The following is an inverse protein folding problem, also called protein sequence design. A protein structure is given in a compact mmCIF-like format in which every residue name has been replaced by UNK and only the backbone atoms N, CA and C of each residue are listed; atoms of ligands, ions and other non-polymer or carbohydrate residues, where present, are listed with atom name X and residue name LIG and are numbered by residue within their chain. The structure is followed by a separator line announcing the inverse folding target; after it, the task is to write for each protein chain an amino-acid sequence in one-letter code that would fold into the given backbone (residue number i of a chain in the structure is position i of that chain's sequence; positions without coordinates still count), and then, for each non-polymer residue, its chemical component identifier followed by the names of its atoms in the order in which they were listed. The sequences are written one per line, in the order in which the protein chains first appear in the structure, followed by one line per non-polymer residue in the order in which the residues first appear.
data_IF_330319885902
#
_entry.id   IF_330319885902
#
_cell.length_a   1.000
_cell.length_b   1.000
_cell.length_c   1.000
_cell.angle_alpha   90.00
_cell.angle_beta   90.00
_cell.angle_gamma   90.00
#
_symmetry.space_group_name_H-M   'P 1'
#
loop_
_entity.id
_entity.type
_entity.pdbx_description
1 polymer ?
#
# COMPACT_ATOMS: atom_id res chain seq x y z
N UNK A 1 16.66 6.41 21.13
CA UNK A 1 17.66 7.07 20.73
C UNK A 1 17.87 8.47 21.29
N UNK A 2 18.69 9.31 21.52
CA UNK A 2 18.47 10.51 21.92
C UNK A 2 19.00 11.47 20.39
N UNK A 3 17.77 11.97 20.13
CA UNK A 3 17.80 13.03 19.82
C UNK A 3 17.93 14.51 19.96
N UNK A 4 19.23 14.98 20.40
CA UNK A 4 19.46 16.26 20.70
C UNK A 4 18.84 17.33 19.68
N UNK A 5 18.13 18.22 20.04
CA UNK A 5 17.98 19.33 19.53
C UNK A 5 18.72 20.22 18.58
N UNK A 6 18.07 20.30 16.94
CA UNK A 6 19.39 20.94 15.71
C UNK A 6 19.54 22.15 16.49
N UNK A 7 20.46 22.67 16.82
CA UNK A 7 20.93 23.95 17.17
C UNK A 7 20.96 24.96 16.06
N UNK A 8 20.58 25.02 15.04
CA UNK A 8 19.81 25.79 13.89
C UNK A 8 18.96 26.77 14.19
N UNK A 9 19.55 28.08 14.99
CA UNK A 9 18.66 29.19 15.04
C UNK A 9 18.49 29.71 13.89
N UNK A 10 17.37 29.86 13.03
CA UNK A 10 17.04 30.90 12.67
C UNK A 10 16.55 32.26 12.86
N UNK A 11 17.50 33.00 12.81
CA UNK A 11 17.50 34.37 13.35
C UNK A 11 16.41 35.32 12.74
N UNK A 12 15.32 36.17 12.95
CA UNK A 12 14.22 36.35 12.67
C UNK A 12 13.47 36.40 11.62
N UNK A 13 13.20 34.71 11.28
CA UNK A 13 12.41 33.85 10.73
C UNK A 13 11.05 34.03 11.95
N UNK A 14 10.27 34.72 11.93
CA UNK A 14 8.76 34.37 12.76
C UNK A 14 8.05 33.14 12.30
N UNK A 15 7.13 32.19 12.72
CA UNK A 15 6.59 30.81 12.29
C UNK A 15 6.22 31.73 10.67
N UNK A 16 6.24 31.28 9.85
CA UNK A 16 5.63 31.84 8.55
C UNK A 16 4.41 31.82 8.45
N UNK A 17 3.25 32.65 8.25
CA UNK A 17 1.61 32.71 8.70
C UNK A 17 1.62 31.98 7.17
N UNK A 18 1.52 30.84 6.20
CA UNK A 18 1.30 30.98 5.05
C UNK A 18 -0.51 30.12 5.24
N UNK A 19 -1.16 31.50 4.08
CA UNK A 19 -2.42 31.02 3.51
C UNK A 19 -2.66 29.69 2.70
N UNK A 20 -3.73 29.07 3.03
CA UNK A 20 -3.84 27.76 2.25
C UNK A 20 -5.01 27.67 2.12
N UNK A 21 -5.89 27.33 0.91
CA UNK A 21 -7.06 26.99 0.52
C UNK A 21 -7.37 25.45 0.64
N UNK A 22 -8.62 25.10 1.05
CA UNK A 22 -8.79 23.83 0.90
C UNK A 22 -9.36 23.51 -0.91
N UNK A 23 -8.76 22.50 -1.01
CA UNK A 23 -9.13 21.63 -2.43
C UNK A 23 -9.53 20.30 -2.42
N UNK A 24 -10.84 20.27 -3.36
CA UNK A 24 -11.25 19.41 -3.44
C UNK A 24 -11.13 18.38 -4.67
N UNK A 25 -10.76 17.24 -4.92
CA UNK A 25 -10.31 16.80 -6.15
C UNK A 25 -11.64 15.53 -6.15
N UNK A 26 -12.11 15.48 -7.73
CA UNK A 26 -12.96 14.78 -7.87
C UNK A 26 -12.17 13.77 -8.61
N UNK A 27 -12.63 11.72 -7.98
CA UNK A 27 -12.54 11.24 -8.41
C UNK A 27 -13.30 10.06 -9.23
N UNK A 28 -13.23 9.56 -10.17
CA UNK A 28 -14.30 8.42 -10.14
C UNK A 28 -14.91 7.50 -9.32
N UNK A 29 -16.22 7.56 -8.66
CA UNK A 29 -16.87 7.01 -7.62
C UNK A 29 -17.78 5.65 -8.12
N UNK A 30 -17.04 5.16 -8.77
CA UNK A 30 -17.96 4.18 -9.23
C UNK A 30 -17.65 2.85 -8.70
N UNK A 31 -18.78 2.09 -8.09
CA UNK A 31 -18.56 1.05 -7.27
C UNK A 31 -19.62 0.00 -7.63
N UNK A 32 -19.77 -1.15 -7.19
CA UNK A 32 -20.32 -2.15 -6.82
C UNK A 32 -21.46 -1.81 -5.51
N UNK A 33 -22.88 -1.94 -6.32
CA UNK A 33 -23.54 -1.46 -5.08
C UNK A 33 -23.23 -2.19 -3.90
N UNK A 34 -24.23 -3.45 -4.24
CA UNK A 34 -24.40 -4.93 -3.32
C UNK A 34 -23.64 -5.67 -3.89
N UNK A 35 -22.15 -6.36 -3.10
CA UNK A 35 -21.31 -7.19 -3.55
C UNK A 35 -21.57 -8.40 -2.81
N UNK A 36 -22.46 -8.75 -1.82
CA UNK A 36 -22.88 -10.13 -1.69
C UNK A 36 -23.65 -10.37 -2.84
N UNK A 37 -25.04 -9.77 -3.44
CA UNK A 37 -25.25 -10.00 -4.31
C UNK A 37 -24.47 -10.43 -6.23
N UNK A 38 -23.44 -9.02 -6.16
CA UNK A 38 -22.88 -9.77 -7.15
C UNK A 38 -21.43 -10.78 -7.42
N UNK A 39 -21.12 -11.07 -6.14
CA UNK A 39 -20.20 -12.25 -5.84
C UNK A 39 -20.61 -13.57 -5.87
N UNK A 40 -21.78 -13.58 -5.69
CA UNK A 40 -22.30 -14.82 -5.09
C UNK A 40 -23.12 -15.00 -6.87
N UNK A 41 -23.25 -14.08 -7.71
CA UNK A 41 -23.85 -14.41 -8.86
C UNK A 41 -22.35 -14.81 -9.78
N UNK A 42 -21.42 -14.42 -9.35
CA UNK A 42 -20.15 -14.63 -10.01
C UNK A 42 -19.89 -16.30 -9.77
N UNK A 43 -19.73 -16.12 -8.19
CA UNK A 43 -19.00 -17.79 -8.18
C UNK A 43 -20.24 -18.88 -8.47
N UNK A 44 -21.02 -18.69 -8.55
CA UNK A 44 -22.70 -19.44 -8.97
C UNK A 44 -22.01 -19.81 -10.59
N UNK A 45 -21.55 -18.80 -11.38
CA UNK A 45 -21.14 -18.94 -12.78
C UNK A 45 -20.11 -19.81 -13.14
N UNK A 46 -19.26 -19.66 -12.05
CA UNK A 46 -17.90 -20.95 -12.62
C UNK A 46 -18.55 -22.46 -12.63
N UNK A 47 -17.48 -22.72 -13.80
CA UNK A 47 -18.00 -24.33 -14.02
C UNK A 47 -16.61 -24.91 -12.80
N UNK A 48 -17.24 -25.23 -11.94
CA UNK A 48 -15.99 -25.72 -10.86
C UNK A 48 -16.98 -27.35 -10.63
N UNK A 49 -15.90 -27.94 -10.52
CA UNK A 49 -15.89 -29.84 -10.22
C UNK A 49 -16.27 -30.26 -9.11
N UNK A 50 -17.00 -31.13 -8.85
CA UNK A 50 -17.71 -31.55 -7.64
C UNK A 50 -16.74 -31.12 -6.36
N UNK A 51 -17.18 -30.68 -5.82
CA UNK A 51 -16.44 -30.29 -4.74
C UNK A 51 -16.52 -31.27 -3.37
N UNK A 52 -17.60 -31.66 -3.39
CA UNK A 52 -17.89 -32.84 -1.93
C UNK A 52 -16.85 -33.69 -1.39
N UNK A 53 -16.21 -32.84 -0.46
CA UNK A 53 -14.88 -33.73 0.71
C UNK A 53 -13.96 -32.95 0.27
N UNK A 54 -13.73 -32.31 -0.72
CA UNK A 54 -12.54 -31.43 -0.85
C UNK A 54 -11.71 -30.46 -0.17
N UNK A 55 -10.72 -31.14 -0.04
CA UNK A 55 -10.15 -30.04 0.89
C UNK A 55 -9.67 -28.58 0.18
N UNK A 56 -9.82 -27.30 0.52
CA UNK A 56 -9.78 -25.94 -0.45
C UNK A 56 -9.05 -25.17 0.70
N UNK A 57 -7.96 -24.53 0.32
CA UNK A 57 -7.62 -23.18 0.84
C UNK A 57 -7.71 -22.36 0.46
N UNK A 58 -8.49 -21.86 1.20
CA UNK A 58 -8.58 -19.58 0.86
C UNK A 58 -7.59 -18.83 1.45
N UNK A 59 -6.70 -18.12 0.47
CA UNK A 59 -5.76 -17.46 0.81
C UNK A 59 -6.67 -16.01 1.62
N UNK A 60 -5.75 -15.60 2.32
CA UNK A 60 -5.86 -13.72 3.35
C UNK A 60 -4.64 -13.43 3.24
N UNK A 61 -4.93 -12.22 2.56
CA UNK A 61 -3.37 -11.14 2.63
C UNK A 61 -3.05 -10.71 3.60
N UNK A 62 -2.47 -9.21 3.73
CA UNK A 62 -1.51 -8.71 4.93
C UNK A 62 -2.23 -7.28 5.05
N UNK A 63 -3.73 -6.91 3.82
CA UNK A 63 -3.60 -5.94 3.57
C UNK A 63 -5.14 -5.52 3.69
N UNK A 64 -5.50 -4.35 4.06
CA UNK A 64 -6.74 -3.84 4.15
C UNK A 64 -7.39 -3.39 3.10
N UNK A 65 -8.25 -4.08 2.45
CA UNK A 65 -8.95 -4.36 1.17
C UNK A 65 -10.91 -4.43 1.77
N UNK A 66 -11.05 -3.46 0.99
CA UNK A 66 -12.81 -2.92 1.25
C UNK A 66 -13.65 -4.59 1.33
N UNK A 67 -14.18 -4.35 2.05
CA UNK A 67 -15.30 -5.47 2.21
C UNK A 67 -14.59 -6.69 2.58
N UNK A 68 -13.21 -6.86 2.76
CA UNK A 68 -12.65 -8.02 2.55
C UNK A 68 -12.85 -9.09 3.52
N UNK A 69 -13.29 -8.97 4.35
CA UNK A 69 -13.91 -9.97 5.33
C UNK A 69 -15.40 -10.48 4.86
N UNK A 70 -16.09 -9.78 4.15
CA UNK A 70 -17.69 -10.03 3.26
C UNK A 70 -17.22 -11.04 2.08
N UNK A 71 -16.06 -10.44 1.52
CA UNK A 71 -15.90 -11.14 0.96
C UNK A 71 -15.16 -12.77 0.79
N UNK A 72 -13.98 -12.73 1.65
CA UNK A 72 -13.71 -14.09 2.34
C UNK A 72 -14.72 -14.54 3.03
N UNK A 73 -15.75 -14.32 3.49
CA UNK A 73 -16.78 -14.83 4.22
C UNK A 73 -17.55 -15.92 2.71
N UNK A 74 -18.13 -14.90 1.57
CA UNK A 74 -18.96 -15.50 0.69
C UNK A 74 -18.43 -16.40 -0.10
N UNK A 75 -17.16 -16.19 -0.27
CA UNK A 75 -16.50 -17.42 -0.68
C UNK A 75 -16.04 -18.52 0.25
N UNK A 76 -16.11 -18.39 1.27
CA UNK A 76 -16.30 -19.74 2.23
C UNK A 76 -17.11 -20.37 2.25
N UNK A 77 -18.51 -20.12 2.25
CA UNK A 77 -19.67 -20.35 2.64
C UNK A 77 -20.46 -21.18 1.34
N UNK A 78 -19.99 -20.15 -0.11
CA UNK A 78 -19.99 -21.00 -1.60
C UNK A 78 -19.28 -22.21 -1.71
N UNK A 79 -18.29 -22.18 -1.13
CA UNK A 79 -17.72 -23.85 -1.00
C UNK A 79 -17.83 -24.91 -0.34
N UNK A 80 -18.53 -24.23 1.52
CA UNK A 80 -19.03 -25.11 2.34
C UNK A 80 -20.25 -25.91 1.91
N UNK A 81 -21.05 -25.15 1.41
CA UNK A 81 -22.69 -25.08 0.65
C UNK A 81 -22.40 -25.94 -0.84
N UNK A 82 -21.37 -26.61 -0.66
CA UNK A 82 -20.99 -27.65 -2.17
C UNK A 82 -19.85 -28.66 -1.97
N UNK A 83 -20.19 -29.00 0.14
CA UNK A 83 -19.84 -29.88 0.53
C UNK A 83 -17.95 -30.21 1.00
N UNK A 84 -17.38 -28.62 0.45
CA UNK A 84 -15.80 -28.47 0.40
C UNK A 84 -15.83 -28.45 1.86
N UNK A 85 -14.23 -29.45 2.39
CA UNK A 85 -13.70 -29.31 3.70
C UNK A 85 -12.99 -27.85 3.79
N UNK A 86 -13.34 -26.42 3.75
CA UNK A 86 -12.32 -25.41 3.04
C UNK A 86 -11.95 -24.46 4.91
N UNK A 87 -10.76 -24.23 4.65
CA UNK A 87 -10.05 -23.59 5.82
C UNK A 87 -9.05 -22.36 4.94
N UNK A 88 -8.31 -21.47 5.61
CA UNK A 88 -8.24 -19.96 5.37
C UNK A 88 -6.46 -20.34 6.12
N UNK A 89 -5.52 -19.79 4.63
CA UNK A 89 -4.21 -19.50 4.67
C UNK A 89 -3.77 -18.30 4.64
N UNK A 90 -2.81 -18.09 5.37
CA UNK A 90 -1.84 -16.25 5.76
C UNK A 90 -1.08 -16.43 4.30
N UNK A 91 -1.42 -15.75 3.67
CA UNK A 91 -0.66 -15.71 2.70
C UNK A 91 -0.39 -14.19 2.32
N UNK A 92 0.92 -13.74 2.88
CA UNK A 92 1.35 -12.64 3.20
C UNK A 92 3.16 -12.22 3.30
N UNK A 93 3.68 -13.66 2.73
CA UNK A 93 4.88 -13.61 2.42
C UNK A 93 6.13 -12.76 4.18
N UNK A 94 6.59 -12.25 4.07
CA UNK A 94 7.60 -12.00 5.30
C UNK A 94 6.87 -11.01 6.41
N UNK A 95 5.16 -10.87 6.01
CA UNK A 95 4.73 -10.24 7.00
C UNK A 95 4.03 -10.89 8.10
N UNK A 96 3.49 -10.00 9.33
CA UNK A 96 3.92 -10.52 10.83
C UNK A 96 4.82 -10.89 11.13
N UNK A 97 5.80 -9.98 11.00
CA UNK A 97 7.25 -10.90 11.14
C UNK A 97 7.80 -12.32 11.02
N UNK A 98 7.07 -12.46 9.83
CA UNK A 98 7.24 -13.89 9.21
C UNK A 98 7.08 -14.99 10.53
N UNK A 99 6.37 -15.05 11.46
CA UNK A 99 5.98 -15.78 12.26
C UNK A 99 4.34 -16.06 11.93
N UNK A 100 3.96 -17.43 12.34
CA UNK A 100 2.57 -18.13 12.10
C UNK A 100 1.58 -17.15 13.42
N UNK A 101 2.14 -16.92 14.37
CA UNK A 101 1.57 -16.16 15.47
C UNK A 101 0.84 -14.68 14.84
N UNK A 102 2.22 -14.14 14.28
CA UNK A 102 2.05 -12.85 13.79
C UNK A 102 1.11 -12.32 12.77
N UNK A 103 1.29 -13.47 11.35
CA UNK A 103 0.54 -13.48 10.47
C UNK A 103 -1.04 -14.08 10.81
N UNK A 104 -1.35 -14.37 11.72
CA UNK A 104 -2.62 -14.87 12.36
C UNK A 104 -3.07 -13.13 12.86
N UNK A 105 -2.46 -12.66 13.93
CA UNK A 105 -2.83 -11.39 13.96
C UNK A 105 -2.74 -10.13 13.24
N UNK A 106 -2.05 -10.36 12.22
CA UNK A 106 -2.96 -9.23 10.82
C UNK A 106 -4.20 -9.50 10.07
N UNK A 107 -4.45 -11.28 10.26
CA UNK A 107 -5.93 -11.30 10.10
C UNK A 107 -7.05 -10.86 10.85
N UNK A 108 -6.68 -10.77 12.23
CA UNK A 108 -7.20 -10.52 13.49
C UNK A 108 -7.84 -9.19 12.94
N UNK A 109 -6.58 -8.04 12.53
CA UNK A 109 -7.02 -6.89 12.54
C UNK A 109 -8.02 -6.58 11.41
N UNK A 110 -8.26 -7.63 10.45
CA UNK A 110 -8.99 -7.45 9.41
C UNK A 110 -10.70 -8.25 9.59
N UNK A 111 -10.85 -8.52 10.96
CA UNK A 111 -11.67 -9.35 11.29
C UNK A 111 -11.80 -10.80 10.60
N UNK A 112 -11.10 -11.04 10.17
CA UNK A 112 -11.04 -12.53 9.88
C UNK A 112 -10.02 -13.65 10.06
N UNK A 113 -11.09 -13.58 11.54
CA UNK A 113 -10.93 -15.03 12.43
C UNK A 113 -11.69 -16.53 12.13
N UNK A 114 -11.27 -17.31 12.97
CA UNK A 114 -11.50 -18.77 12.39
C UNK A 114 -13.27 -18.72 13.39
N UNK A 115 -13.87 -17.23 14.05
CA UNK A 115 -15.18 -17.32 14.42
C UNK A 115 -15.85 -16.52 13.54
N UNK A 116 -15.46 -15.93 12.82
CA UNK A 116 -16.03 -14.80 11.95
C UNK A 116 -15.79 -15.35 10.25
N UNK A 117 -15.48 -16.29 9.95
CA UNK A 117 -15.58 -17.28 8.56
C UNK A 117 -15.72 -18.55 9.24
N UNK A 118 -15.72 -19.28 10.21
CA UNK A 118 -16.50 -20.70 10.73
C UNK A 118 -15.87 -21.86 10.06
N UNK A 119 -14.95 -21.49 9.61
CA UNK A 119 -13.47 -22.13 9.42
C UNK A 119 -12.25 -22.24 9.72
N UNK A 120 -11.18 -23.40 9.92
CA UNK A 120 -10.07 -23.32 10.89
C UNK A 120 -9.65 -21.98 9.67
N UNK A 121 -8.63 -21.32 10.21
CA UNK A 121 -7.10 -20.54 9.68
C UNK A 121 -5.65 -21.16 10.42
N UNK A 122 -5.74 -21.95 8.86
CA UNK A 122 -4.14 -22.79 9.30
C UNK A 122 -2.98 -21.84 9.28
N UNK A 123 -2.10 -21.34 10.09
CA UNK A 123 -1.43 -20.23 10.07
C UNK A 123 -0.41 -21.12 10.28
N UNK A 124 1.00 -21.63 9.55
CA UNK A 124 2.36 -22.00 9.72
C UNK A 124 3.28 -21.73 8.68
N UNK A 125 4.59 -22.00 8.87
CA UNK A 125 5.29 -21.40 8.16
C UNK A 125 6.36 -22.27 7.08
N UNK A 126 5.79 -23.32 7.00
CA UNK A 126 6.29 -24.53 6.49
C UNK A 126 6.39 -24.41 5.06
N UNK A 127 6.92 -24.89 3.95
CA UNK A 127 7.21 -24.29 2.49
C UNK A 127 8.07 -25.12 1.90
N UNK A 128 7.23 -25.71 0.69
CA UNK A 128 8.23 -26.13 -0.47
C UNK A 128 8.43 -26.05 -1.78
N UNK A 129 9.55 -26.33 -2.42
CA UNK A 129 9.18 -25.84 -4.09
C UNK A 129 8.38 -26.37 -4.92
N UNK A 130 7.91 -25.73 -5.48
CA UNK A 130 6.98 -26.74 -6.27
C UNK A 130 7.39 -26.54 -7.48
N UNK A 131 8.17 -25.67 -8.36
CA UNK A 131 8.60 -25.96 -9.41
C UNK A 131 9.46 -24.25 -9.53
N UNK A 132 10.27 -24.13 -11.23
CA UNK A 132 11.10 -23.53 -11.40
C UNK A 132 10.07 -22.46 -12.09
N UNK A 133 10.57 -21.17 -12.51
CA UNK A 133 10.27 -20.18 -13.64
C UNK A 133 11.10 -20.19 -14.56
N UNK A 134 10.64 -20.16 -16.03
CA UNK A 134 11.40 -19.83 -17.33
C UNK A 134 12.80 -19.07 -16.92
N UNK A 135 12.38 -18.13 -16.39
CA UNK A 135 13.49 -17.13 -15.02
C UNK A 135 14.89 -18.09 -14.94
N UNK A 136 14.75 -19.11 -14.46
CA UNK A 136 15.44 -19.86 -13.39
C UNK A 136 15.56 -20.06 -11.90
N UNK A 137 13.88 -19.39 -11.68
CA UNK A 137 13.70 -18.66 -10.44
C UNK A 137 13.22 -19.84 -9.44
N UNK A 138 13.40 -20.40 -8.47
CA UNK A 138 12.36 -21.82 -7.91
C UNK A 138 11.04 -20.76 -7.26
N UNK A 139 10.34 -21.54 -7.17
CA UNK A 139 8.85 -20.95 -6.61
C UNK A 139 8.89 -21.84 -5.80
N UNK A 140 8.12 -21.46 -4.26
CA UNK A 140 8.15 -22.04 -3.20
C UNK A 140 6.33 -21.81 -3.26
N UNK A 141 5.62 -22.71 -2.30
CA UNK A 141 4.17 -22.72 -1.69
C UNK A 141 3.96 -23.17 -0.23
N UNK A 142 3.31 -22.46 0.67
CA UNK A 142 2.88 -22.82 1.92
C UNK A 142 2.25 -24.03 2.01
N UNK A 143 2.85 -25.18 3.13
CA UNK A 143 2.80 -26.97 3.50
C UNK A 143 1.33 -27.34 2.80
N UNK A 144 0.52 -26.47 4.05
CA UNK A 144 -0.61 -26.34 4.43
C UNK A 144 -1.69 -26.16 2.64
N UNK A 145 -1.51 -25.17 1.99
CA UNK A 145 -1.87 -24.51 0.77
C UNK A 145 -1.77 -26.09 -0.61
N UNK A 146 -0.16 -26.23 -0.25
CA UNK A 146 -0.10 -27.04 -1.17
C UNK A 146 -0.74 -28.62 -0.77
N UNK A 147 -1.10 -29.05 0.41
CA UNK A 147 -1.35 -30.28 0.55
C UNK A 147 -3.00 -30.32 0.33
N UNK A 148 -3.62 -29.54 -0.26
CA UNK A 148 -4.92 -28.96 -0.52
C UNK A 148 -5.32 -30.00 -1.60
N UNK A 149 -6.93 -29.68 -2.00
CA UNK A 149 -7.16 -30.91 -2.82
C UNK A 149 -6.92 -29.22 -4.43
N UNK A 150 -7.41 -28.25 -3.71
CA UNK A 150 -7.26 -26.67 -4.56
C UNK A 150 -6.84 -25.74 -3.69
N UNK A 151 -6.52 -24.88 -4.61
CA UNK A 151 -6.56 -23.67 -3.67
C UNK A 151 -7.65 -22.36 -4.28
N UNK A 152 -7.84 -21.40 -3.81
CA UNK A 152 -8.33 -19.97 -3.98
C UNK A 152 -7.76 -18.42 -3.71
N UNK A 153 -7.63 -18.51 -4.70
CA UNK A 153 -6.53 -17.28 -4.95
C UNK A 153 -7.16 -15.73 -4.55
N UNK A 154 -6.86 -14.69 -3.43
CA UNK A 154 -7.80 -13.66 -3.09
C UNK A 154 -6.87 -12.43 -3.15
N UNK A 155 -7.24 -11.59 -3.74
CA UNK A 155 -6.56 -10.43 -4.01
C UNK A 155 -6.66 -8.78 -4.29
N UNK A 156 -6.13 -7.75 -4.07
CA UNK A 156 -6.49 -6.42 -4.64
C UNK A 156 -5.14 -6.28 -5.61
N UNK A 157 -5.55 -5.92 -7.08
CA UNK A 157 -5.15 -5.80 -7.98
C UNK A 157 -4.63 -4.26 -7.88
N UNK A 158 -3.88 -3.78 -7.82
CA UNK A 158 -3.13 -2.91 -7.81
C UNK A 158 -2.09 -2.12 -8.27
N UNK A 159 -1.69 -0.78 -8.43
CA UNK A 159 -0.30 -0.28 -8.79
C UNK A 159 0.70 -0.35 -7.87
N UNK A 160 2.08 -1.14 -8.21
CA UNK A 160 3.29 -1.18 -7.12
C UNK A 160 3.77 -0.50 -6.43
N UNK A 161 4.62 -0.25 -5.76
CA UNK A 161 5.20 1.02 -4.70
C UNK A 161 6.72 1.01 -5.72
N UNK A 162 6.87 -0.09 -5.64
CA UNK A 162 8.58 -0.33 -6.10
C UNK A 162 8.94 -0.55 -7.40
N UNK A 163 8.28 -0.53 -8.28
CA UNK A 163 8.63 -1.02 -9.95
C UNK A 163 6.93 -0.83 -10.50
N UNK A 164 7.43 -0.37 -11.56
CA UNK A 164 6.45 -0.57 -12.93
C UNK A 164 6.47 -1.82 -13.74
N UNK A 165 4.90 -2.70 -14.34
CA UNK A 165 5.15 -3.58 -15.35
C UNK A 165 3.77 -3.58 -15.75
N UNK A 166 3.61 -4.96 -16.57
CA UNK A 166 2.33 -5.12 -16.76
C UNK A 166 1.37 -6.22 -16.22
N UNK A 167 2.35 -6.37 -14.89
CA UNK A 167 2.03 -7.15 -13.94
C UNK A 167 2.66 -6.72 -12.65
N UNK A 168 1.76 -6.31 -11.42
CA UNK A 168 2.12 -5.57 -10.35
C UNK A 168 1.72 -5.88 -9.45
N UNK A 169 0.43 -5.60 -8.56
CA UNK A 169 -0.67 -6.43 -6.90
C UNK A 169 -1.35 -6.93 -7.80
N UNK A 170 -1.56 -8.45 -7.23
CA UNK A 170 -2.55 -9.10 -7.72
C UNK A 170 -3.13 -10.78 -7.42
N UNK A 171 -3.24 -11.10 -8.13
CA UNK A 171 -3.36 -13.26 -7.84
C UNK A 171 -1.91 -13.15 -8.19
N UNK A 172 -1.20 -12.94 -9.27
CA UNK A 172 0.11 -13.29 -9.30
C UNK A 172 1.08 -13.50 -8.56
N UNK A 173 0.90 -12.21 -7.80
CA UNK A 173 1.59 -11.99 -6.65
C UNK A 173 1.43 -12.59 -5.55
N UNK A 174 0.28 -12.03 -5.29
CA UNK A 174 -0.28 -13.73 -4.03
C UNK A 174 0.33 -14.81 -4.11
N UNK A 175 0.42 -15.59 -5.78
CA UNK A 175 0.89 -16.69 -5.87
C UNK A 175 2.36 -16.73 -5.15
N UNK A 176 2.81 -15.94 -6.16
CA UNK A 176 4.35 -15.46 -5.93
C UNK A 176 4.82 -14.88 -4.80
N UNK A 177 4.65 -14.34 -4.44
CA UNK A 177 4.93 -14.20 -2.56
C UNK A 177 4.46 -14.26 -1.20
N UNK A 178 3.01 -14.34 -1.75
CA UNK A 178 1.77 -14.73 -1.08
C UNK A 178 2.12 -16.09 -0.38
N UNK A 179 1.46 -17.17 -0.84
CA UNK A 179 1.98 -18.14 -0.84
C UNK A 179 2.89 -18.82 -0.56
N UNK A 180 3.98 -17.87 -0.97
CA UNK A 180 5.79 -18.26 -1.21
C UNK A 180 6.06 -18.05 0.36
N UNK A 181 5.21 -17.69 1.90
CA UNK A 181 5.40 -17.76 2.57
C UNK A 181 6.78 -16.90 2.64
N UNK A 182 7.34 -16.78 3.84
CA UNK A 182 8.77 -15.50 3.92
C UNK A 182 9.86 -16.45 3.22
N UNK A 183 10.04 -17.82 3.18
CA UNK A 183 11.23 -18.22 2.19
C UNK A 183 10.90 -18.29 1.04
N UNK A 184 9.80 -18.57 0.33
CA UNK A 184 9.33 -18.12 -0.97
C UNK A 184 9.68 -16.72 -1.46
N UNK A 185 9.25 -15.80 -0.88
CA UNK A 185 9.39 -13.93 -0.61
C UNK A 185 10.73 -13.80 -0.28
N UNK A 186 11.24 -14.39 0.03
CA UNK A 186 13.04 -14.57 0.27
C UNK A 186 13.46 -14.33 -1.19
N UNK A 187 13.21 -15.96 -1.06
CA UNK A 187 13.91 -16.68 -2.70
C UNK A 187 13.48 -15.54 -3.75
N UNK A 188 12.25 -15.07 -4.21
CA UNK A 188 12.26 -14.36 -5.15
C UNK A 188 12.72 -12.84 -5.45
N UNK A 189 12.84 -11.90 -3.73
CA UNK A 189 13.23 -10.88 -3.71
C UNK A 189 15.13 -10.67 -4.29
N UNK A 190 15.73 -12.27 -3.96
CA UNK A 190 17.07 -12.07 -4.56
C UNK A 190 17.08 -11.93 -6.18
N UNK A 191 16.61 -12.01 -6.89
CA UNK A 191 16.58 -11.67 -8.29
C UNK A 191 16.71 -10.09 -8.75
N UNK A 192 15.87 -9.38 -7.51
CA UNK A 192 15.92 -7.66 -7.13
C UNK A 192 14.22 -7.50 -7.81
N UNK A 193 13.72 -6.33 -7.80
CA UNK A 193 12.45 -5.81 -7.77
C UNK A 193 12.23 -5.60 -9.66
N UNK A 194 13.23 -4.89 -9.90
CA UNK A 194 13.08 -4.86 -11.41
C UNK A 194 12.90 -5.86 -12.39
N UNK A 195 12.90 -7.76 -11.93
CA UNK A 195 13.10 -8.95 -12.65
C UNK A 195 11.28 -9.22 -12.25
N UNK A 196 10.31 -8.39 -11.52
CA UNK A 196 9.33 -9.02 -10.55
C UNK A 196 8.15 -8.80 -12.25
N UNK A 197 8.00 -7.57 -12.97
CA UNK A 197 7.17 -7.50 -14.04
C UNK A 197 7.70 -8.70 -15.04
N UNK A 198 8.83 -9.47 -15.18
CA UNK A 198 8.79 -10.79 -15.74
C UNK A 198 8.47 -12.10 -14.95
N UNK A 199 8.89 -12.02 -13.90
CA UNK A 199 8.56 -13.21 -12.94
C UNK A 199 7.08 -13.33 -12.26
N UNK A 200 6.42 -12.24 -11.79
CA UNK A 200 5.23 -12.55 -12.11
C UNK A 200 4.54 -13.41 -12.76
N UNK A 201 4.03 -13.34 -13.73
CA UNK A 201 3.25 -14.21 -14.48
C UNK A 201 3.79 -15.28 -14.95
N UNK A 202 5.33 -15.54 -15.00
CA UNK A 202 6.27 -16.94 -14.69
C UNK A 202 5.99 -18.03 -13.60
N UNK A 203 5.82 -17.54 -12.62
CA UNK A 203 5.04 -18.20 -11.05
C UNK A 203 4.10 -18.31 -10.85
N UNK A 204 3.00 -17.44 -11.66
CA UNK A 204 1.49 -17.75 -11.93
C UNK A 204 1.42 -19.16 -12.70
N UNK A 205 2.08 -19.10 -14.05
CA UNK A 205 2.49 -20.26 -14.53
C UNK A 205 2.74 -21.96 -14.15
N UNK A 206 3.98 -21.16 -13.06
CA UNK A 206 3.86 -22.39 -12.32
C UNK A 206 2.81 -23.14 -11.55
N UNK A 207 2.29 -22.10 -10.91
CA UNK A 207 0.87 -22.64 -9.65
C UNK A 207 -0.21 -23.34 -10.64
N UNK A 208 -0.56 -22.49 -11.62
CA UNK A 208 -1.30 -22.84 -12.50
C UNK A 208 -1.35 -24.46 -13.13
N UNK A 209 0.21 -24.52 -13.23
CA UNK A 209 0.27 -25.92 -13.89
C UNK A 209 0.63 -26.88 -13.03
N UNK A 210 0.27 -26.65 -11.63
CA UNK A 210 0.21 -27.83 -10.74
C UNK A 210 -1.19 -28.53 -10.80
N UNK A 211 -2.26 -27.65 -11.43
CA UNK A 211 -3.96 -28.31 -11.26
C UNK A 211 -4.25 -27.64 -9.83
N UNK A 212 -3.87 -26.73 -9.05
CA UNK A 212 -4.01 -26.89 -7.75
C UNK A 212 -5.29 -25.56 -7.81
N UNK A 213 -4.71 -24.57 -8.55
CA UNK A 213 -5.51 -23.46 -8.26
C UNK A 213 -6.98 -23.58 -9.13
N UNK A 214 -8.16 -23.67 -8.49
CA UNK A 214 -9.72 -23.60 -8.82
C UNK A 214 -10.07 -22.43 -9.45
N UNK A 215 -9.80 -21.26 -8.82
CA UNK A 215 -10.37 -20.33 -9.53
C UNK A 215 -9.45 -18.75 -8.11
N UNK A 216 -9.00 -17.60 -9.24
CA UNK A 216 -8.62 -16.41 -8.41
C UNK A 216 -10.28 -15.71 -7.59
N UNK A 217 -10.09 -14.59 -7.07
CA UNK A 217 -10.96 -13.66 -6.56
C UNK A 217 -10.21 -12.01 -6.87
N UNK A 218 -10.04 -11.64 -7.91
CA UNK A 218 -9.48 -10.16 -7.77
C UNK A 218 -10.85 -8.99 -7.89
N UNK A 219 -9.96 -8.29 -6.89
CA UNK A 219 -11.00 -7.08 -6.25
C UNK A 219 -10.01 -5.33 -6.93
N UNK A 220 -10.75 -4.63 -7.38
CA UNK A 220 -9.91 -3.63 -7.64
C UNK A 220 -11.14 -2.27 -6.64
N UNK A 221 -10.41 -1.36 -6.05
CA UNK A 221 -10.74 -0.52 -5.28
C UNK A 221 -10.90 1.01 -6.23
N UNK A 222 -11.95 1.88 -6.04
CA UNK A 222 -12.05 2.85 -6.51
C UNK A 222 -10.90 3.60 -5.11
N UNK A 223 -10.88 5.22 -5.84
CA UNK A 223 -10.40 6.07 -4.80
C UNK A 223 -10.61 6.82 -3.84
N UNK A 224 -12.11 6.06 -3.65
CA UNK A 224 -12.64 6.24 -1.92
C UNK A 224 -12.41 4.61 -0.93
N UNK A 225 -11.53 4.04 -1.51
CA UNK A 225 -11.13 2.72 -1.26
C UNK A 225 -12.67 1.87 -1.26
N UNK A 226 -13.69 1.92 -1.83
CA UNK A 226 -14.54 1.19 -2.16
C UNK A 226 -14.78 -0.05 -3.38
N UNK A 227 -15.05 -1.32 -3.61
CA UNK A 227 -15.03 -2.08 -3.91
C UNK A 227 -15.36 -1.28 -5.41
N UNK A 228 -14.91 -1.44 -6.58
CA UNK A 228 -14.99 -1.50 -8.38
C UNK A 228 -14.84 -2.44 -8.93
N UNK A 229 -14.40 -3.52 -8.61
CA UNK A 229 -14.59 -4.51 -9.43
C UNK A 229 -14.47 -5.61 -8.78
N UNK A 230 -15.01 -6.92 -8.87
CA UNK A 230 -15.13 -7.89 -7.91
C UNK A 230 -14.97 -9.02 -9.21
N UNK A 231 -14.18 -10.32 -9.40
CA UNK A 231 -14.51 -10.66 -10.38
C UNK A 231 -13.53 -12.15 -10.31
N UNK A 232 -14.55 -13.32 -9.88
CA UNK A 232 -13.89 -14.67 -10.06
C UNK A 232 -13.27 -15.41 -11.56
N UNK A 233 -12.07 -15.87 -11.65
CA UNK A 233 -11.34 -15.59 -12.46
C UNK A 233 -11.07 -17.37 -12.41
N UNK A 234 -10.95 -18.07 -14.23
CA UNK A 234 -10.05 -19.36 -14.11
C UNK A 234 -8.95 -19.21 -14.52
N UNK A 235 -8.44 -20.26 -13.69
CA UNK A 235 -6.70 -20.32 -13.78
C UNK A 235 -5.99 -20.21 -15.18
N UNK A 236 -6.63 -20.51 -16.29
CA UNK A 236 -6.39 -20.24 -17.61
C UNK A 236 -6.57 -18.55 -18.37
N UNK A 237 -7.39 -18.00 -17.48
CA UNK A 237 -7.46 -16.53 -17.34
C UNK A 237 -6.94 -15.52 -16.78
N UNK A 238 -6.39 -16.07 -15.45
CA UNK A 238 -5.77 -15.18 -14.40
C UNK A 238 -4.73 -14.63 -14.74
N UNK A 239 -3.84 -14.75 -15.31
CA UNK A 239 -2.82 -13.97 -15.98
C UNK A 239 -2.82 -12.85 -17.08
N UNK A 240 -4.20 -13.32 -17.79
CA UNK A 240 -4.47 -12.06 -18.91
C UNK A 240 -5.42 -11.29 -18.54
N UNK A 241 -6.56 -11.53 -17.49
CA UNK A 241 -7.20 -10.96 -16.88
C UNK A 241 -6.61 -9.89 -15.65
N UNK A 242 -5.69 -10.70 -14.83
CA UNK A 242 -4.93 -9.62 -14.10
C UNK A 242 -4.24 -8.02 -14.72
N UNK A 243 -4.22 -8.15 -16.18
CA UNK A 243 -3.35 -7.48 -16.90
C UNK A 243 -4.22 -6.34 -17.41
N UNK A 244 -5.05 -6.81 -17.54
CA UNK A 244 -6.63 -5.75 -17.96
C UNK A 244 -6.88 -5.17 -16.51
N UNK A 245 -7.12 -6.09 -15.59
CA UNK A 245 -7.47 -5.37 -14.39
C UNK A 245 -6.66 -4.29 -13.82
N UNK A 246 -5.52 -4.33 -13.98
CA UNK A 246 -4.23 -3.55 -13.56
C UNK A 246 -4.70 -1.90 -14.22
N UNK A 247 -4.98 -2.55 -15.06
CA UNK A 247 -5.38 -0.87 -15.98
C UNK A 247 -6.54 -0.35 -15.65
N UNK A 248 -7.78 -0.71 -15.23
CA UNK A 248 -8.36 -0.26 -14.65
C UNK A 248 -8.24 0.14 -13.46
N UNK A 249 -7.29 -0.59 -12.41
CA UNK A 249 -7.09 0.13 -10.96
C UNK A 249 -6.42 1.30 -11.49
N UNK A 250 -4.91 1.51 -12.11
CA UNK A 250 -4.28 2.45 -12.48
C UNK A 250 -5.21 3.91 -12.98
N UNK A 251 -6.69 3.37 -13.48
CA UNK A 251 -7.14 4.53 -13.36
C UNK A 251 -8.39 4.72 -12.66
N UNK A 252 -8.44 4.07 -11.65
CA UNK A 252 -9.59 4.09 -10.85
C UNK A 252 -8.33 4.65 -9.58
N UNK A 253 -7.66 4.76 -9.71
CA UNK A 253 -6.53 4.54 -7.75
C UNK A 253 -6.97 6.72 -7.60
N UNK A 254 -6.76 6.91 -6.49
CA UNK A 254 -6.65 8.26 -6.50
C UNK A 254 -5.09 9.16 -6.58
N UNK A 255 -5.00 10.45 -7.04
CA UNK A 255 -3.91 10.95 -7.24
C UNK A 255 -4.00 12.65 -6.68
N UNK A 256 -2.89 12.98 -7.26
CA UNK A 256 -2.88 14.51 -7.15
C UNK A 256 -3.19 14.88 -8.65
N UNK A 257 -3.89 15.85 -8.69
CA UNK A 257 -4.15 16.45 -10.26
C UNK A 257 -3.29 17.71 -9.87
N UNK A 258 -3.21 18.31 -9.09
CA UNK A 258 -2.12 19.31 -8.69
C UNK A 258 -0.68 18.93 -8.63
N UNK A 259 -0.05 20.02 -8.85
CA UNK A 259 1.57 19.42 -9.21
C UNK A 259 2.79 20.47 -9.43
N UNK A 260 3.72 20.65 -9.16
CA UNK A 260 5.04 21.53 -9.42
C UNK A 260 5.12 22.09 -8.01
N UNK A 261 4.82 21.88 -7.10
CA UNK A 261 5.02 22.36 -5.63
C UNK A 261 6.56 22.41 -5.31
N UNK A 262 6.93 23.22 -4.49
CA UNK A 262 7.88 23.22 -3.88
C UNK A 262 7.91 22.26 -2.45
N UNK A 263 7.02 22.22 -1.66
CA UNK A 263 7.03 21.34 -0.12
C UNK A 263 5.29 20.17 -0.52
N UNK A 264 5.90 18.98 -0.51
CA UNK A 264 4.76 18.28 -0.19
C UNK A 264 4.70 17.72 1.00
N UNK A 265 4.09 18.21 1.90
CA UNK A 265 3.81 17.99 3.38
C UNK A 265 3.05 16.89 3.58
N UNK A 266 2.93 16.02 4.56
CA UNK A 266 2.36 14.79 4.71
C UNK A 266 2.21 14.70 6.42
N UNK A 267 1.25 14.58 6.98
CA UNK A 267 0.74 14.81 8.10
C UNK A 267 0.98 13.59 8.57
N UNK A 268 1.25 11.87 7.86
CA UNK A 268 0.98 10.60 8.11
C UNK A 268 2.05 9.49 7.18
N UNK A 269 2.81 8.89 7.43
CA UNK A 269 2.93 7.63 6.70
C UNK A 269 2.64 6.21 7.35
N UNK A 270 2.67 5.22 6.80
CA UNK A 270 2.46 3.83 7.45
C UNK A 270 2.43 2.83 7.02
N UNK A 271 2.31 1.80 7.15
CA UNK A 271 2.31 0.45 6.05
C UNK A 271 0.41 0.09 5.66
N UNK A 272 0.08 0.53 6.92
CA UNK A 272 -1.89 0.88 6.82
C UNK A 272 -1.95 1.73 5.19
N UNK A 273 -0.90 2.74 5.03
CA UNK A 273 -1.19 3.77 3.95
C UNK A 273 -1.49 2.83 2.65
N UNK A 274 0.33 2.66 2.64
CA UNK A 274 1.31 1.88 1.43
C UNK A 274 1.73 1.11 1.79
N UNK A 275 2.51 0.23 1.19
CA UNK A 275 3.60 -0.64 1.17
C UNK A 275 4.65 -0.18 1.57
N UNK A 276 4.59 1.05 1.11
CA UNK A 276 6.20 1.78 1.37
C UNK A 276 6.11 2.79 1.85
N UNK A 277 4.89 2.74 2.91
CA UNK A 277 4.80 4.02 3.67
C UNK A 277 4.09 5.31 3.30
N UNK A 278 4.30 5.49 2.41
CA UNK A 278 3.40 6.73 1.05
C UNK A 278 3.53 5.82 -0.39
N UNK A 279 2.35 6.31 -0.82
CA UNK A 279 2.12 5.73 -1.89
C UNK A 279 3.28 6.43 -3.01
N UNK A 280 4.49 6.01 -3.71
CA UNK A 280 5.15 6.66 -4.79
C UNK A 280 4.25 7.20 -6.00
N UNK A 281 3.24 6.14 -6.21
CA UNK A 281 2.57 6.41 -7.40
C UNK A 281 1.88 8.05 -7.20
N UNK A 282 1.26 8.55 -5.95
CA UNK A 282 1.41 10.09 -5.81
C UNK A 282 2.49 11.08 -5.59
N UNK A 283 3.81 10.14 -4.89
CA UNK A 283 4.47 11.09 -4.82
C UNK A 283 5.91 11.49 -5.69
N UNK A 284 5.89 10.04 -6.36
CA UNK A 284 6.43 10.20 -7.43
C UNK A 284 7.91 9.44 -7.68
N UNK A 285 7.84 8.86 -6.22
CA UNK A 285 9.38 8.93 -5.60
C UNK A 285 9.30 7.74 -4.84
N UNK A 286 9.70 6.02 -5.59
CA UNK A 286 9.75 4.93 -5.31
C UNK A 286 11.37 4.83 -4.38
N UNK A 287 10.80 4.01 -3.46
CA UNK A 287 12.61 3.43 -2.97
C UNK A 287 13.34 2.78 -3.49
N UNK A 288 12.97 2.54 -4.76
CA UNK A 288 14.07 1.54 -5.52
C UNK A 288 14.65 2.49 -6.83
N UNK A 289 13.98 3.89 -6.83
CA UNK A 289 14.94 4.63 -8.06
C UNK A 289 14.05 4.49 -8.99
N UNK A 290 13.26 3.21 -9.46
CA UNK A 290 12.83 3.08 -10.64
C UNK A 290 11.99 3.66 -11.22
N UNK A 291 12.01 3.97 -12.37
CA UNK A 291 11.05 4.88 -13.32
C UNK A 291 9.94 4.38 -13.96
N UNK A 292 8.85 5.31 -14.41
CA UNK A 292 7.74 4.80 -15.01
C UNK A 292 6.80 5.46 -13.81
N UNK A 293 6.96 6.34 -12.66
CA UNK A 293 5.84 6.52 -11.86
C UNK A 293 5.88 7.87 -12.12
N UNK A 294 4.66 8.68 -12.05
CA UNK A 294 3.96 10.03 -12.01
C UNK A 294 5.45 10.87 -11.95
N UNK A 295 6.02 12.41 -12.67
CA UNK A 295 6.70 13.09 -12.03
C UNK A 295 6.47 13.74 -10.83
N UNK A 296 7.60 13.92 -9.90
CA UNK A 296 7.44 14.44 -8.82
C UNK A 296 6.16 15.51 -8.53
N UNK A 297 5.29 15.41 -7.79
CA UNK A 297 4.26 16.52 -7.53
C UNK A 297 5.17 17.62 -7.12
N UNK A 298 6.30 17.48 -6.02
CA UNK A 298 7.18 18.31 -5.34
C UNK A 298 8.71 18.11 -5.70
N UNK A 299 9.45 19.25 -5.15
CA UNK A 299 10.92 19.08 -4.99
C UNK A 299 11.20 18.87 -3.92
N UNK A 300 10.36 18.74 -2.38
CA UNK A 300 10.93 17.77 -1.44
C UNK A 300 9.63 17.76 -0.37
N UNK A 301 9.91 16.56 -0.11
CA UNK A 301 8.47 15.67 0.55
C UNK A 301 9.13 16.25 2.30
N UNK A 302 8.07 16.63 2.96
CA UNK A 302 8.36 16.72 4.54
C UNK A 302 7.09 15.72 5.14
N UNK A 303 7.55 15.27 6.00
CA UNK A 303 6.49 14.29 6.98
C UNK A 303 6.42 14.14 8.40
N UNK A 304 5.22 14.33 9.25
CA UNK A 304 5.40 14.90 10.40
C UNK A 304 5.27 13.67 11.03
N UNK A 305 4.24 12.72 10.51
CA UNK A 305 3.71 11.63 11.95
C UNK A 305 4.03 10.15 11.17
N UNK A 306 3.88 9.41 11.97
CA UNK A 306 3.41 7.92 11.37
C UNK A 306 2.15 7.22 11.91
N UNK A 307 1.28 6.90 11.63
CA UNK A 307 0.12 5.89 11.81
C UNK A 307 0.24 5.06 13.08
N UNK A 308 -0.66 4.83 13.96
CA UNK A 308 -0.37 4.40 15.37
C UNK A 308 -0.89 2.40 14.96
N UNK A 309 -1.10 2.61 13.75
CA UNK A 309 -1.31 1.28 13.19
C UNK A 309 -0.72 0.45 12.24
N UNK A 310 0.57 1.40 12.39
CA UNK A 310 1.86 1.01 11.64
C UNK A 310 3.21 0.47 13.02
N UNK A 311 2.41 0.39 14.11
CA UNK A 311 3.63 -0.27 15.42
C UNK A 311 4.78 0.61 15.32
N UNK A 312 5.14 1.93 14.71
CA UNK A 312 6.41 2.72 14.44
C UNK A 312 7.24 1.92 13.51
N UNK A 313 6.50 0.96 12.37
CA UNK A 313 7.22 0.72 11.06
C UNK A 313 7.52 1.83 10.12
N UNK A 314 8.49 2.70 10.59
CA UNK A 314 8.53 3.48 9.01
C UNK A 314 9.00 3.64 7.73
N UNK A 315 8.83 2.10 7.41
CA UNK A 315 9.53 1.80 6.30
C UNK A 315 8.99 2.92 4.99
N UNK A 316 9.99 3.41 4.07
CA UNK A 316 9.96 4.27 3.36
C UNK A 316 10.00 5.75 3.78
N UNK A 317 10.26 6.06 4.79
CA UNK A 317 10.27 7.23 5.05
C UNK A 317 11.48 7.84 4.69
N UNK A 318 12.57 6.90 4.03
CA UNK A 318 13.76 7.70 3.20
C UNK A 318 13.51 7.98 2.19
N UNK A 319 12.41 8.17 1.37
CA UNK A 319 11.90 9.01 0.40
C UNK A 319 11.05 10.53 0.84
N UNK A 320 11.32 10.93 2.24
CA UNK A 320 11.62 12.01 2.51
C UNK A 320 12.27 12.83 2.95
N UNK A 321 12.75 14.19 2.53
CA UNK A 321 13.64 15.06 2.86
C UNK A 321 13.49 15.69 4.03
N UNK A 322 12.32 16.22 4.69
CA UNK A 322 12.67 16.23 6.40
C UNK A 322 11.78 15.41 6.94
N UNK A 323 11.87 14.98 8.31
CA UNK A 323 10.69 14.97 9.05
C UNK A 323 10.74 15.27 10.17
N UNK A 324 9.50 15.46 11.25
CA UNK A 324 9.56 16.26 12.48
C UNK A 324 10.46 15.01 13.70
N UNK A 325 11.00 15.91 14.13
CA UNK A 325 11.44 15.14 15.80
C UNK A 325 10.59 14.21 16.43
N UNK A 326 8.62 14.48 16.16
CA UNK A 326 8.33 13.49 16.88
C UNK A 326 8.19 12.22 16.09
N UNK A 327 7.84 12.37 14.94
CA UNK A 327 8.09 11.31 13.93
C UNK A 327 9.62 9.94 14.02
N UNK A 328 10.51 10.75 14.33
CA UNK A 328 11.69 10.30 14.34
C UNK A 328 12.06 9.22 15.69
N UNK A 329 11.32 9.69 16.75
CA UNK A 329 10.98 9.09 18.31
C UNK A 329 10.17 8.30 18.09
N UNK A 330 9.29 7.58 16.85
CA UNK A 330 8.37 7.04 17.20
C UNK A 330 8.63 5.58 16.54
N UNK A 331 9.58 6.22 15.83
CA UNK A 331 10.20 4.80 14.68
C UNK A 331 10.73 3.65 15.76
N UNK A 332 9.84 2.32 14.96
CA UNK A 332 10.37 0.88 15.54
C UNK A 332 11.51 0.42 14.56
N UNK A 333 13.25 0.79 14.65
CA UNK A 333 14.08 0.18 13.75
C UNK A 333 14.09 -0.94 13.54
N UNK A 334 13.51 -1.96 14.34
CA UNK A 334 14.05 -3.24 14.14
C UNK A 334 12.97 -4.09 12.91
N UNK A 335 11.64 -3.30 13.21
CA UNK A 335 10.61 -4.10 12.25
C UNK A 335 10.54 -2.93 11.06
N UNK A 336 10.96 -2.14 11.09
CA UNK A 336 11.83 -0.94 9.54
C UNK A 336 12.67 -1.55 8.96
N UNK A 337 13.89 -2.38 9.99
CA UNK A 337 15.09 -2.76 8.82
C UNK A 337 14.96 -3.75 8.35
N UNK A 338 14.19 -4.84 9.47
CA UNK A 338 13.73 -6.01 9.11
C UNK A 338 12.75 -5.82 7.60
N UNK A 339 12.44 -5.00 7.50
CA UNK A 339 11.61 -4.95 6.16
C UNK A 339 12.57 -4.26 5.01
N UNK A 340 13.14 -3.56 4.84
CA UNK A 340 14.07 -2.87 4.12
C UNK A 340 15.40 -3.97 3.80
N UNK A 341 15.51 -5.18 4.86
CA UNK A 341 17.03 -5.55 4.03
C UNK A 341 15.82 -7.25 3.72
N UNK A 342 14.63 -7.60 4.36
CA UNK A 342 13.62 -8.21 2.88
C UNK A 342 13.59 -8.17 1.73
N UNK A 343 13.23 -6.58 1.79
CA UNK A 343 12.94 -5.92 0.40
C UNK A 343 14.21 -5.67 -0.48
N UNK A 344 15.19 -5.58 0.02
CA UNK A 344 16.97 -5.53 -0.50
C UNK A 344 16.80 -4.12 -0.89
N UNK A 345 15.72 -2.91 -0.18
CA UNK A 345 15.94 -1.79 -0.80
C UNK A 345 15.99 -0.94 0.47
N UNK A 346 17.29 -0.70 0.89
CA UNK A 346 18.07 -0.07 2.24
C UNK A 346 17.60 1.51 2.09
N UNK A 347 17.35 1.72 1.05
CA UNK A 347 16.74 3.69 0.93
C UNK A 347 15.60 3.53 1.67
N UNK A 348 14.71 2.52 1.40
CA UNK A 348 13.51 2.84 2.34
C UNK A 348 13.39 3.49 3.57
N UNK A 349 14.64 2.39 4.61
CA UNK A 349 15.13 3.06 6.17
C UNK A 349 15.70 3.48 6.15
N UNK A 350 16.22 4.38 4.96
CA UNK A 350 16.92 5.84 5.52
C UNK A 350 16.25 6.56 6.34
N UNK A 351 17.27 7.89 7.29
CA UNK A 351 16.35 8.81 8.39
C UNK A 351 16.43 10.01 7.55
N UNK A 352 16.09 11.06 7.19
CA UNK A 352 15.71 12.03 6.77
C UNK A 352 16.44 12.99 7.75
N UNK A 353 16.41 14.44 7.06
CA UNK A 353 16.87 15.49 8.22
C UNK A 353 15.38 15.35 9.06
N UNK A 354 16.17 15.72 10.34
CA UNK A 354 15.01 16.18 11.56
C UNK A 354 14.59 17.63 11.37
N UNK A 355 13.55 18.00 12.03
CA UNK A 355 13.48 18.99 12.22
C UNK A 355 12.52 19.41 13.86
N UNK A 356 12.97 20.32 14.61
CA UNK A 356 12.54 20.05 16.29
C UNK A 356 11.12 20.55 16.08
N UNK A 357 10.16 20.63 15.23
CA UNK A 357 8.94 21.39 15.22
C UNK A 357 8.34 21.09 13.82
N UNK A 358 7.20 21.54 13.69
CA UNK A 358 6.14 21.32 12.01
C UNK A 358 6.77 23.02 11.46
N UNK A 359 6.91 23.78 12.39
CA UNK A 359 7.93 25.20 11.68
C UNK A 359 9.13 25.50 11.64
N UNK A 360 9.76 24.46 11.83
CA UNK A 360 11.05 24.26 11.48
C UNK A 360 11.15 23.49 10.38
N UNK A 361 9.69 22.55 10.01
CA UNK A 361 9.99 21.94 8.52
C UNK A 361 9.87 22.78 7.61
N UNK A 362 9.18 24.16 7.65
CA UNK A 362 8.91 25.17 6.65
C UNK A 362 9.64 25.92 6.68
N UNK A 363 11.24 26.25 7.64
CA UNK A 363 11.91 27.10 7.43
C UNK A 363 13.01 26.31 6.80
N UNK A 364 13.55 24.89 7.28
CA UNK A 364 14.67 24.24 6.29
C UNK A 364 13.78 24.35 5.00
N UNK A 365 12.66 24.03 5.00
CA UNK A 365 12.36 23.86 3.36
C UNK A 365 12.38 25.33 2.52
N UNK A 366 11.92 26.39 3.28
CA UNK A 366 12.73 27.46 2.62
C UNK A 366 14.03 27.81 1.98
N UNK A 367 14.58 27.81 3.32
CA UNK A 367 16.25 27.76 3.27
C UNK A 367 17.29 26.88 1.62
N UNK A 368 15.96 26.10 2.16
CA UNK A 368 17.14 24.42 1.37
C UNK A 368 16.70 24.53 0.05
N UNK A 369 15.54 25.27 -0.57
CA UNK A 369 14.63 25.50 -1.73
C UNK A 369 14.96 26.82 -2.28
N UNK A 370 15.31 27.63 -1.42
CA UNK A 370 16.12 28.96 -1.92
C UNK A 370 14.68 30.00 -1.97
N UNK A 371 14.13 29.82 -1.05
CA UNK A 371 13.04 30.85 -1.46
C UNK A 371 13.23 32.05 0.26
N UNK A 372 12.76 32.82 0.03
CA UNK A 372 13.05 34.13 0.76
C UNK A 372 11.80 34.69 1.70
N UNK A 373 10.69 34.26 1.27
CA UNK A 373 9.56 34.49 2.02
C UNK A 373 9.07 33.29 2.08
N UNK A 374 7.90 32.78 3.25
CA UNK A 374 7.10 31.56 3.20
C UNK A 374 6.00 31.74 2.15
N UNK A 375 5.83 32.97 1.67
CA UNK A 375 4.60 33.45 1.01
C UNK A 375 4.64 32.62 -0.47
N UNK A 376 6.23 32.46 -1.02
CA UNK A 376 7.21 32.23 -2.36
C UNK A 376 6.36 30.53 -1.89
N UNK A 377 6.52 29.83 -0.99
CA UNK A 377 6.57 28.75 -1.08
C UNK A 377 5.29 28.27 -1.51
N UNK A 378 5.65 27.25 -2.83
CA UNK A 378 4.57 26.77 -3.12
C UNK A 378 4.22 25.23 -2.68
N UNK A 379 2.99 25.13 -1.53
CA UNK A 379 2.78 23.73 -1.00
C UNK A 379 1.49 23.24 -1.23
N UNK A 380 1.60 21.69 -1.59
CA UNK A 380 0.57 20.96 -1.44
C UNK A 380 0.74 20.35 0.14
N UNK A 381 -0.43 20.63 0.80
CA UNK A 381 -0.50 19.57 1.89
C UNK A 381 -1.92 18.27 2.22
N UNK A 382 -1.07 17.25 2.80
CA UNK A 382 -2.53 15.93 2.53
C UNK A 382 -2.06 15.47 3.76
N UNK A 383 -3.04 14.70 4.49
CA UNK A 383 -3.14 14.36 5.82
C UNK A 383 -2.13 12.73 5.15
N UNK A 384 -2.61 12.30 4.15
CA UNK A 384 -1.39 11.17 3.56
C UNK A 384 -1.95 10.75 1.86
N UNK A 385 -1.28 9.58 1.80
CA UNK A 385 -1.76 9.23 0.23
C UNK A 385 -2.65 9.01 -0.06
N UNK A 386 -3.02 8.62 0.82
CA UNK A 386 -4.04 7.66 0.44
C UNK A 386 -6.12 8.20 0.72
N UNK A 387 -5.75 9.35 1.53
CA UNK A 387 -6.78 10.45 1.32
C UNK A 387 -6.76 11.52 1.04
N UNK A 388 -6.79 11.40 -0.52
CA UNK A 388 -6.45 12.33 -1.30
C UNK A 388 -7.64 13.80 -2.01
N UNK A 389 -8.52 13.07 -1.49
CA UNK A 389 -9.83 13.71 -2.14
C UNK A 389 -10.55 15.22 -1.28
N UNK A 390 -9.41 15.95 -0.24
CA UNK A 390 -9.31 16.65 0.44
C UNK A 390 -7.91 17.14 0.50
N UNK A 391 -7.54 18.53 0.06
CA UNK A 391 -6.12 18.60 0.28
C UNK A 391 -6.09 19.94 0.71
N UNK A 392 -4.92 20.72 1.02
CA UNK A 392 -4.39 21.90 1.44
C UNK A 392 -3.57 22.26 0.18
N UNK A 393 -3.79 23.71 -0.06
CA UNK A 393 -2.69 24.02 -1.41
C UNK A 393 -2.38 25.58 -1.02
N UNK A 394 -0.83 26.16 -1.16
CA UNK A 394 -0.85 27.35 -0.61
C UNK A 394 -1.75 28.24 -1.57
N UNK A 395 -1.59 29.48 -1.01
CA UNK A 395 -2.59 30.60 -1.73
C UNK A 395 -1.83 30.81 -3.09
N UNK A 396 -0.28 30.88 -3.47
CA UNK A 396 -0.25 31.17 -4.62
C UNK A 396 0.47 30.00 -5.65
N UNK A 397 -0.91 28.90 -5.32
CA UNK A 397 -1.02 27.98 -6.30
C UNK A 397 -2.65 28.08 -6.95
N UNK A 398 -3.09 29.01 -6.67
CA UNK A 398 -4.76 29.20 -6.99
C UNK A 398 -4.79 29.22 -8.78
N UNK A 399 -3.83 29.25 -9.75
CA UNK A 399 -4.13 29.80 -10.79
C UNK A 399 -3.79 28.07 -11.56
N UNK A 400 -3.17 27.43 -10.77
CA UNK A 400 -2.65 25.83 -11.14
C UNK A 400 -4.00 25.31 -11.25
N UNK A 401 -4.93 25.68 -10.19
CA UNK A 401 -6.26 25.06 -10.17
C UNK A 401 -6.87 25.05 -11.07
N UNK A 402 -6.84 26.86 -10.97
CA UNK A 402 -8.39 27.40 -12.14
C UNK A 402 -7.96 26.63 -13.67
N UNK A 403 -7.35 26.50 -13.91
CA UNK A 403 -6.39 25.11 -15.03
C UNK A 403 -6.43 23.91 -15.12
N UNK A 404 -7.49 23.43 -13.96
CA UNK A 404 -7.44 21.73 -14.11
C UNK A 404 -9.45 21.71 -13.25
N UNK A 405 -9.99 23.23 -13.24
CA UNK A 405 -11.38 23.03 -13.12
C UNK A 405 -12.07 21.71 -13.27
N UNK A 406 -13.24 21.54 -12.78
CA UNK A 406 -14.26 19.91 -13.04
C UNK A 406 -13.67 19.24 -12.47
N UNK A 407 -12.22 18.99 -12.47
CA UNK A 407 -11.15 17.84 -11.48
C UNK A 407 -10.66 17.70 -10.23
N UNK A 408 -10.30 19.96 -10.39
CA UNK A 408 -9.90 20.47 -9.02
C UNK A 408 -11.01 21.20 -8.97
N UNK A 409 -11.80 21.38 -7.59
CA UNK A 409 -12.45 22.57 -7.42
C UNK A 409 -12.15 23.09 -5.56
N UNK A 410 -12.00 24.22 -5.45
CA UNK A 410 -11.57 25.14 -4.18
C UNK A 410 -12.77 24.95 -3.44
N UNK A 411 -12.42 24.36 -2.36
CA UNK A 411 -13.53 24.46 -0.96
C UNK A 411 -13.56 25.66 -0.66
N UNK A 412 -14.84 26.38 -0.40
CA UNK A 412 -14.93 27.64 0.43
C UNK A 412 -13.69 28.26 1.92
N UNK A 413 -13.09 28.94 1.72
CA UNK A 413 -12.13 29.22 2.50
C UNK A 413 -10.98 29.60 2.24
N UNK A 414 -9.91 30.33 3.01
CA UNK A 414 -8.83 30.24 3.05
C UNK A 414 -8.64 30.13 4.06
N UNK A 415 -7.94 29.70 5.22
CA UNK A 415 -7.16 29.64 6.61
C UNK A 415 -5.59 29.43 6.37
N UNK A 416 -4.93 29.97 7.69
CA UNK A 416 -3.52 29.78 7.59
C UNK A 416 -3.28 28.38 7.77
N UNK A 417 -1.83 28.12 7.53
CA UNK A 417 -0.98 26.55 7.45
C UNK A 417 -1.00 26.38 9.26
N UNK A 418 -2.02 25.32 9.57
CA UNK A 418 -2.53 24.94 10.95
C UNK A 418 -1.45 23.81 11.54
N UNK A 419 0.11 24.75 11.85
CA UNK A 419 1.15 23.57 12.40
C UNK A 419 0.72 23.16 14.11
N UNK A 420 0.49 22.18 14.56
CA UNK A 420 0.29 21.56 15.79
C UNK A 420 1.62 22.58 16.65
N UNK A 421 1.25 23.71 17.67
CA UNK A 421 1.77 24.22 18.53
C UNK A 421 3.15 24.56 18.27
N UNK A 422 3.31 25.42 18.05
CA UNK A 422 4.78 26.04 17.79
C UNK A 422 5.74 26.36 19.39
N UNK A 423 5.41 25.71 20.50
CA UNK A 423 5.75 26.82 21.57
C UNK A 423 5.97 25.77 23.22
N UNK A 424 7.00 25.42 22.60
CA UNK A 424 7.85 24.38 24.01
C UNK A 424 9.55 24.65 23.43
N UNK A 425 9.82 25.07 22.24
CA UNK A 425 11.89 25.15 21.94
C UNK A 425 11.77 26.61 21.39
N UNK A 426 11.30 27.92 22.19
CA UNK A 426 12.08 28.92 21.98
C UNK A 426 12.66 29.57 23.40
N UNK A 427 12.77 28.82 24.94
CA UNK A 427 13.14 29.24 25.81
C UNK A 427 14.22 28.51 26.36
N UNK A 428 15.05 27.57 25.60
CA UNK A 428 16.16 27.05 26.24
C UNK A 428 17.26 27.20 25.15
N UNK A 429 17.66 28.46 25.02
CA UNK A 429 18.99 29.00 24.68
C UNK A 429 19.48 30.61 25.06
#
# INVERSE_FOLDING_TARGET
MNFSPIGYNVKNTGVPSIQMREVRQSFDDSKIGDIGEHLTAALAALPLPPLEGRRIAVTAGSRGIAKITTVTKLIVDFLKDRGANVFIVPAMGSHGGGTAEGQKKVLEEYSITEESMGVPIVSDMSTLFIGETKSGVKIACGGAAFAADHIVVVNRVKAHSDFKAEYESGLCKMMMVGLGKHVGAATVHKAGSDSFGRLLPEAAEVFIGTGKILFGVALVENADKELAVAECILPRDIIKREKELLVIAKERQSNLYIGGADLLLVDEIGKNISGAGMDPNVTGRPPTGAAGFPAPPAKQIAVLGITPCSGGNAIGIGMSDIISLELARSIEFSSTYTNALTAGVIAAGRIPMIANSEADVILFSMMTLGRSTAEELKIIHIKNTSELKMIEVSENMVNEIEEKRGRINIAEGISPLFLKKTDKIRRLL
#
